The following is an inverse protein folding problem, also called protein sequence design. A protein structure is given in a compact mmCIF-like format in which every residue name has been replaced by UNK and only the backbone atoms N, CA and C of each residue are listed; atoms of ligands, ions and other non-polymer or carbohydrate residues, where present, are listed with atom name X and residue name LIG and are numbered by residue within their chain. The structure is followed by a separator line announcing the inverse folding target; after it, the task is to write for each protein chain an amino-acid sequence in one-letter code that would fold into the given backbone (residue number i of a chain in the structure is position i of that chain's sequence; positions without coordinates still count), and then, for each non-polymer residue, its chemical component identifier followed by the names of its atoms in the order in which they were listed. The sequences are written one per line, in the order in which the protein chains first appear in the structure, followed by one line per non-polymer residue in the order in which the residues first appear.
data_IF_777107131511
#
_entry.id   IF_777107131511
#
_cell.length_a   1.000
_cell.length_b   1.000
_cell.length_c   1.000
_cell.angle_alpha   90.00
_cell.angle_beta   90.00
_cell.angle_gamma   90.00
#
_symmetry.space_group_name_H-M   'P 1'
#
loop_
_entity.id
_entity.type
_entity.pdbx_description
1 polymer ?
#
# COMPACT_ATOMS: atom_id res chain seq x y z
N UNK A 1 21.57 -20.58 23.54
CA UNK A 1 21.16 -20.84 22.09
C UNK A 1 22.21 -21.85 21.41
N UNK A 2 21.63 -23.07 20.49
CA UNK A 2 22.82 -23.76 19.97
C UNK A 2 23.19 -23.27 19.01
N UNK A 3 24.82 -23.53 19.17
CA UNK A 3 25.68 -23.52 18.00
C UNK A 3 25.32 -23.58 16.85
N UNK A 4 24.64 -25.20 16.95
CA UNK A 4 24.64 -25.78 15.55
C UNK A 4 23.28 -25.26 14.25
N UNK A 5 22.57 -24.38 15.59
CA UNK A 5 21.18 -23.67 14.80
C UNK A 5 21.37 -22.27 13.93
N UNK A 6 22.79 -21.30 14.61
CA UNK A 6 23.20 -20.29 14.13
C UNK A 6 24.26 -20.78 12.82
N UNK A 7 24.93 -21.85 12.96
CA UNK A 7 25.83 -22.23 12.10
C UNK A 7 24.63 -23.23 10.72
N UNK A 8 23.48 -23.22 11.01
CA UNK A 8 23.03 -24.29 9.83
C UNK A 8 21.92 -23.30 9.28
N UNK A 9 21.58 -21.94 9.40
CA UNK A 9 20.71 -21.07 9.71
C UNK A 9 21.02 -19.80 9.23
N UNK A 10 22.11 -18.99 9.55
CA UNK A 10 22.73 -18.15 9.64
C UNK A 10 23.93 -17.87 8.97
N UNK A 11 24.93 -19.23 8.73
CA UNK A 11 26.33 -19.04 7.94
C UNK A 11 26.76 -20.53 7.54
N UNK A 12 25.10 -21.10 6.72
CA UNK A 12 25.81 -22.43 6.06
C UNK A 12 25.62 -21.86 4.51
N UNK A 13 26.00 -22.88 3.98
CA UNK A 13 26.05 -22.49 2.22
C UNK A 13 24.39 -22.39 1.45
N UNK A 14 23.32 -22.67 1.96
CA UNK A 14 22.65 -22.64 1.44
C UNK A 14 21.09 -21.89 2.55
N UNK A 15 20.44 -20.78 1.75
CA UNK A 15 19.39 -20.00 2.26
C UNK A 15 18.20 -20.84 2.42
N UNK A 16 17.79 -20.22 4.31
CA UNK A 16 17.15 -21.19 4.23
C UNK A 16 15.52 -21.02 3.81
N UNK A 17 15.65 -20.07 3.16
CA UNK A 17 13.88 -19.51 2.60
C UNK A 17 13.86 -20.43 0.87
N UNK A 18 15.41 -21.09 0.67
CA UNK A 18 15.13 -21.84 -0.56
C UNK A 18 14.69 -23.11 -0.67
N UNK A 19 14.32 -23.90 0.48
CA UNK A 19 13.86 -25.27 0.50
C UNK A 19 12.45 -25.17 1.12
N UNK A 20 11.86 -24.29 2.17
CA UNK A 20 11.06 -24.23 3.17
C UNK A 20 9.76 -24.33 2.09
N UNK A 21 8.69 -25.01 2.43
CA UNK A 21 7.46 -24.66 2.27
C UNK A 21 6.61 -23.43 2.00
N UNK A 22 5.71 -22.91 1.59
CA UNK A 22 4.81 -21.11 2.08
C UNK A 22 4.35 -21.72 3.12
N UNK A 23 3.98 -20.32 4.18
CA UNK A 23 3.43 -20.28 5.37
C UNK A 23 1.97 -20.78 4.58
N UNK A 24 1.06 -20.54 5.49
CA UNK A 24 -0.62 -20.83 5.65
C UNK A 24 -1.23 -19.54 4.57
N UNK A 25 -0.29 -18.28 5.06
CA UNK A 25 -0.77 -17.13 4.47
C UNK A 25 -0.15 -16.64 2.74
N UNK A 26 0.68 -17.96 2.29
CA UNK A 26 0.93 -17.92 0.99
C UNK A 26 2.79 -17.15 0.43
N UNK A 27 2.70 -17.01 1.90
CA UNK A 27 4.25 -16.07 1.57
C UNK A 27 5.20 -17.48 2.05
N UNK A 28 6.62 -16.93 2.08
CA UNK A 28 7.72 -17.96 2.23
C UNK A 28 7.69 -18.25 3.79
N UNK A 29 7.57 -19.64 4.05
CA UNK A 29 7.31 -19.87 5.52
C UNK A 29 9.18 -19.57 6.05
N UNK A 30 8.85 -18.83 7.62
CA UNK A 30 9.71 -18.46 7.94
C UNK A 30 9.72 -19.25 9.79
N UNK A 31 10.20 -20.22 9.95
CA UNK A 31 10.36 -20.88 11.04
C UNK A 31 10.62 -20.42 12.39
N UNK A 32 10.51 -20.36 13.83
CA UNK A 32 10.82 -19.65 14.76
C UNK A 32 12.18 -19.52 15.39
N UNK A 33 13.01 -21.15 14.64
CA UNK A 33 14.42 -21.28 14.40
C UNK A 33 14.97 -20.70 13.79
N UNK A 34 14.58 -20.12 12.81
CA UNK A 34 15.21 -19.43 11.97
C UNK A 34 15.36 -18.03 11.87
N UNK A 35 14.08 -17.41 12.05
CA UNK A 35 13.95 -16.30 12.73
C UNK A 35 15.03 -15.05 13.19
N UNK A 36 15.35 -16.38 14.74
CA UNK A 36 16.74 -15.61 15.65
C UNK A 36 17.48 -14.83 14.98
N UNK A 37 17.99 -15.03 13.28
CA UNK A 37 19.07 -14.47 12.79
C UNK A 37 18.84 -12.91 12.63
N UNK A 38 17.72 -12.76 12.63
CA UNK A 38 17.35 -11.17 12.19
C UNK A 38 16.29 -10.56 13.48
N UNK A 39 15.96 -11.55 14.20
CA UNK A 39 14.74 -11.13 15.16
C UNK A 39 13.53 -10.85 14.52
N UNK A 40 12.36 -11.48 15.56
CA UNK A 40 10.87 -10.90 14.82
C UNK A 40 10.95 -9.73 14.24
N UNK A 41 11.36 -8.87 15.24
CA UNK A 41 11.02 -7.49 14.37
C UNK A 41 12.30 -6.52 13.52
N UNK A 42 13.38 -7.16 13.83
CA UNK A 42 14.29 -6.46 13.14
C UNK A 42 15.86 -6.08 14.32
N UNK A 43 15.34 -6.80 15.80
CA UNK A 43 16.56 -6.84 16.39
C UNK A 43 17.38 -7.70 16.66
N UNK A 44 18.23 -8.19 15.53
CA UNK A 44 19.04 -9.70 16.36
C UNK A 44 19.36 -9.71 16.84
N UNK A 45 19.74 -10.87 17.66
CA UNK A 45 20.36 -11.23 19.15
C UNK A 45 22.32 -11.44 18.34
N UNK A 46 21.92 -11.21 17.25
CA UNK A 46 23.47 -11.05 16.69
C UNK A 46 24.49 -10.02 17.55
N UNK A 47 25.40 -11.42 18.66
CA UNK A 47 26.66 -11.25 19.61
C UNK A 47 25.99 -10.52 20.36
N UNK A 48 24.64 -10.34 20.67
CA UNK A 48 24.48 -9.85 21.93
C UNK A 48 23.61 -10.56 23.76
N UNK A 49 23.44 -10.19 24.35
CA UNK A 49 23.00 -10.86 25.35
C UNK A 49 21.71 -11.72 25.12
N UNK A 50 21.11 -12.91 26.04
CA UNK A 50 19.82 -13.14 25.61
C UNK A 50 18.84 -11.76 26.71
N UNK A 51 17.88 -11.88 25.71
CA UNK A 51 16.89 -11.14 26.88
C UNK A 51 17.14 -9.43 26.16
N UNK A 52 18.13 -8.88 25.70
CA UNK A 52 18.66 -7.62 25.15
C UNK A 52 17.93 -6.87 23.42
N UNK A 53 16.83 -7.96 22.92
CA UNK A 53 16.29 -7.71 22.04
C UNK A 53 14.96 -6.64 22.38
N UNK A 54 14.50 -6.04 22.21
CA UNK A 54 13.37 -4.96 22.90
C UNK A 54 11.92 -4.88 22.29
N UNK A 55 12.03 -6.21 20.78
CA UNK A 55 10.66 -5.71 20.38
C UNK A 55 10.17 -7.39 20.28
N UNK A 56 10.75 -8.30 20.44
CA UNK A 56 10.39 -9.59 20.59
C UNK A 56 10.33 -10.08 22.45
N UNK A 57 10.18 -9.01 23.12
CA UNK A 57 9.20 -9.10 24.47
C UNK A 57 8.33 -8.76 24.43
N UNK A 58 7.59 -8.89 25.58
CA UNK A 58 6.16 -8.77 25.58
C UNK A 58 5.65 -6.89 25.62
N UNK A 59 5.11 -7.25 24.44
CA UNK A 59 4.79 -5.84 24.00
C UNK A 59 3.44 -5.22 24.15
N UNK A 60 2.42 -6.58 25.07
CA UNK A 60 1.62 -6.13 25.90
C UNK A 60 1.90 -4.59 27.09
N UNK A 61 2.96 -4.31 26.95
CA UNK A 61 3.21 -3.43 27.75
C UNK A 61 3.39 -1.89 26.90
N UNK A 62 3.19 -2.04 25.57
CA UNK A 62 3.57 -0.94 24.77
C UNK A 62 2.15 -0.54 24.10
N UNK A 63 1.75 0.95 24.55
CA UNK A 63 0.22 1.35 23.45
C UNK A 63 0.96 1.01 22.64
N UNK A 64 -0.50 0.86 21.85
CA UNK A 64 -1.23 0.88 20.56
C UNK A 64 -0.85 1.94 19.88
N UNK A 65 -0.35 2.73 18.58
CA UNK A 65 -0.09 4.11 18.08
C UNK A 65 -1.33 4.29 17.62
N UNK A 66 -2.20 3.04 16.81
CA UNK A 66 -3.18 3.72 16.52
C UNK A 66 -4.39 2.69 16.14
N UNK A 67 -5.57 3.10 16.18
CA UNK A 67 -6.68 2.29 16.17
C UNK A 67 -7.75 2.08 14.66
N UNK A 68 -7.42 0.90 13.92
CA UNK A 68 -7.66 0.63 12.75
C UNK A 68 -9.16 0.34 12.79
N UNK A 69 -9.69 0.09 11.73
CA UNK A 69 -10.84 -0.57 11.62
C UNK A 69 -10.66 -2.14 10.98
N UNK A 70 -11.35 -3.07 11.59
CA UNK A 70 -11.68 -4.71 10.79
C UNK A 70 -11.81 -4.54 9.31
N UNK A 71 -10.88 -4.90 8.28
CA UNK A 71 -11.30 -5.14 6.71
C UNK A 71 -11.17 -3.99 6.07
N UNK A 72 -10.32 -2.38 6.88
CA UNK A 72 -10.44 -1.76 6.13
C UNK A 72 -9.00 -1.56 5.10
N UNK A 73 -8.68 -0.53 4.33
CA UNK A 73 -7.71 -0.19 3.71
C UNK A 73 -6.65 0.68 4.61
N UNK A 74 -5.56 0.03 4.54
CA UNK A 74 -4.55 0.86 5.17
C UNK A 74 -3.78 1.34 4.08
N UNK A 75 -3.22 2.80 4.46
CA UNK A 75 -2.28 3.33 3.70
C UNK A 75 -1.12 3.62 4.81
N UNK A 76 0.14 3.20 4.55
CA UNK A 76 1.33 3.69 4.92
C UNK A 76 2.48 3.71 4.20
N UNK A 77 3.12 4.45 4.73
CA UNK A 77 4.57 5.03 3.85
C UNK A 77 5.56 4.14 4.86
N UNK A 78 6.34 3.51 3.43
CA UNK A 78 7.76 2.97 3.83
C UNK A 78 9.17 3.85 3.30
N UNK A 79 9.76 4.05 4.37
CA UNK A 79 10.92 5.01 4.59
C UNK A 79 12.20 4.42 3.91
N UNK A 80 12.28 4.25 2.71
CA UNK A 80 13.90 4.09 2.12
C UNK A 80 14.58 4.79 1.92
N UNK A 81 15.96 4.83 2.96
CA UNK A 81 17.09 5.76 2.66
C UNK A 81 18.05 5.17 1.30
N UNK A 82 17.71 3.75 1.15
CA UNK A 82 18.90 3.58 -0.23
C UNK A 82 17.73 2.66 -0.23
N UNK A 83 17.67 2.72 -1.68
CA UNK A 83 16.93 2.04 -2.55
C UNK A 83 17.67 0.76 -3.22
N UNK A 84 17.45 -0.44 -2.76
CA UNK A 84 18.02 -1.65 -3.39
C UNK A 84 16.75 -2.29 -4.57
N UNK A 85 16.73 -2.96 -5.53
CA UNK A 85 15.95 -3.75 -5.68
C UNK A 85 15.48 -4.86 -4.73
N UNK A 86 14.38 -5.24 -5.48
CA UNK A 86 13.51 -6.32 -4.20
C UNK A 86 11.93 -6.45 -3.89
N UNK A 87 11.70 -6.48 -3.00
CA UNK A 87 10.17 -6.68 -2.70
C UNK A 87 9.83 -6.67 -0.93
N UNK A 88 9.04 -6.08 -0.55
CA UNK A 88 8.68 -5.69 0.55
C UNK A 88 7.53 -7.08 1.26
N UNK A 89 7.25 -7.53 2.13
CA UNK A 89 6.34 -8.42 2.69
C UNK A 89 5.74 -7.67 3.97
N UNK A 90 4.40 -8.44 4.27
CA UNK A 90 3.78 -7.33 5.42
C UNK A 90 2.43 -8.31 6.09
N UNK A 91 2.86 -8.99 7.24
CA UNK A 91 2.65 -10.14 7.87
C UNK A 91 1.66 -9.04 9.32
N UNK A 92 0.31 -10.02 9.98
CA UNK A 92 -0.11 -9.04 11.30
C UNK A 92 -0.41 -10.26 12.02
N UNK A 93 0.30 -10.15 13.45
CA UNK A 93 0.27 -10.93 14.21
C UNK A 93 -0.77 -10.56 15.26
N UNK A 94 -2.15 -10.82 15.90
CA UNK A 94 -3.24 -10.89 16.83
C UNK A 94 -2.03 -11.44 18.19
N UNK A 95 -1.12 -10.14 18.95
CA UNK A 95 -0.46 -10.62 20.32
C UNK A 95 -1.88 -11.45 21.20
N UNK A 96 -2.79 -10.51 20.97
CA UNK A 96 -3.61 -10.97 22.44
C UNK A 96 -3.90 -12.67 22.25
N UNK A 97 -3.58 -12.97 21.32
CA UNK A 97 -3.81 -14.58 21.48
C UNK A 97 -2.73 -15.72 22.12
N UNK A 98 -1.82 -15.02 22.33
CA UNK A 98 -0.12 -14.99 23.55
C UNK A 98 -0.89 -14.50 24.91
N UNK A 99 -0.43 -15.43 25.62
CA UNK A 99 -0.60 -15.26 27.30
C UNK A 99 -0.02 -13.76 27.49
N UNK A 100 1.37 -14.06 27.14
CA UNK A 100 2.31 -12.99 27.66
C UNK A 100 2.75 -11.95 26.88
N UNK A 101 1.56 -12.01 25.55
CA UNK A 101 1.42 -11.27 24.37
C UNK A 101 3.13 -10.69 23.85
N UNK A 102 3.53 -12.13 23.85
CA UNK A 102 5.09 -11.87 22.74
C UNK A 102 4.87 -12.54 21.53
N UNK A 103 5.30 -11.88 20.69
CA UNK A 103 5.24 -11.90 18.98
C UNK A 103 5.95 -12.88 18.55
N UNK A 104 5.73 -13.92 18.03
CA UNK A 104 6.38 -15.20 17.16
C UNK A 104 6.24 -15.08 16.14
N UNK A 105 6.90 -15.54 14.98
CA UNK A 105 7.06 -15.86 13.92
C UNK A 105 5.92 -17.12 13.08
N UNK A 106 5.55 -17.75 14.17
CA UNK A 106 4.56 -18.62 14.38
C UNK A 106 3.23 -17.93 14.21
N UNK A 107 3.09 -16.98 14.83
CA UNK A 107 1.94 -15.83 14.47
C UNK A 107 1.88 -15.18 13.55
N UNK A 108 2.88 -14.68 12.88
CA UNK A 108 3.60 -13.96 11.49
C UNK A 108 2.44 -14.70 10.37
N UNK A 109 2.86 -16.30 10.66
CA UNK A 109 2.53 -17.10 9.47
C UNK A 109 1.23 -17.48 9.38
N UNK A 110 0.57 -17.16 10.16
CA UNK A 110 -0.65 -17.80 9.85
C UNK A 110 -1.54 -17.13 9.26
N UNK A 111 -2.86 -17.68 8.77
CA UNK A 111 -3.13 -17.30 7.29
C UNK A 111 -4.61 -15.74 8.09
N UNK A 112 -4.11 -14.84 7.08
CA UNK A 112 -4.56 -13.64 7.40
C UNK A 112 -4.76 -12.58 6.16
N UNK A 113 -5.88 -12.96 6.11
CA UNK A 113 -6.16 -12.65 4.32
C UNK A 113 -6.00 -10.78 3.70
N UNK A 114 -4.63 -10.93 3.39
CA UNK A 114 -4.12 -9.60 3.42
C UNK A 114 -3.96 -9.72 1.90
N UNK A 115 -4.55 -8.22 0.56
CA UNK A 115 -4.23 -8.66 -0.22
C UNK A 115 -4.06 -7.13 -1.19
N UNK A 116 -2.91 -7.56 -1.68
CA UNK A 116 -1.86 -6.07 -2.10
C UNK A 116 -2.30 -5.35 -3.37
N UNK A 117 -1.16 -4.26 -3.07
CA UNK A 117 -1.59 -2.92 -3.82
C UNK A 117 0.31 -2.34 -4.14
N UNK A 118 1.06 -1.92 -5.20
CA UNK A 118 1.73 -1.40 -5.75
C UNK A 118 1.55 0.54 -5.15
N UNK A 119 2.34 1.65 -5.13
CA UNK A 119 3.62 2.08 -4.97
C UNK A 119 3.98 2.85 -3.99
N UNK A 120 5.12 2.91 -3.28
CA UNK A 120 5.69 3.56 -2.26
C UNK A 120 4.93 4.43 -1.10
N UNK A 121 3.01 4.55 -1.74
CA UNK A 121 2.27 4.49 -0.55
C UNK A 121 1.99 3.08 -0.69
N UNK A 122 1.84 2.40 0.35
CA UNK A 122 1.47 0.59 0.12
C UNK A 122 -0.43 1.00 0.80
N UNK A 123 -0.89 0.18 -0.12
CA UNK A 123 -2.23 0.01 0.57
C UNK A 123 -2.15 -1.56 0.82
N UNK A 124 -2.84 -1.88 1.78
CA UNK A 124 -3.10 -3.17 2.13
C UNK A 124 -4.29 -3.75 3.31
N UNK A 125 -5.32 -4.09 2.89
CA UNK A 125 -6.25 -4.74 2.95
C UNK A 125 -6.04 -5.27 4.86
N UNK A 126 -6.92 -5.02 5.85
CA UNK A 126 -6.68 -5.70 7.39
C UNK A 126 -7.60 -6.60 7.15
N UNK A 127 -6.95 -8.12 7.75
CA UNK A 127 -7.57 -8.87 7.81
C UNK A 127 -9.21 -9.07 8.54
N UNK A 128 -9.54 -9.58 8.43
CA UNK A 128 -10.76 -9.65 9.60
C UNK A 128 -11.20 -10.30 11.09
N UNK A 129 -10.23 -9.37 11.58
CA UNK A 129 -9.53 -9.79 13.12
C UNK A 129 -10.03 -8.72 14.14
N UNK A 130 -10.32 -9.00 15.32
CA UNK A 130 -10.69 -7.86 16.24
C UNK A 130 -9.06 -8.15 17.40
N UNK A 131 -8.19 -7.03 17.64
CA UNK A 131 -6.90 -7.55 18.70
C UNK A 131 -6.82 -5.55 19.45
N UNK A 132 -6.89 -5.96 20.46
CA UNK A 132 -6.16 -4.89 21.63
C UNK A 132 -4.84 -4.45 21.08
N UNK A 133 -4.16 -5.19 20.58
CA UNK A 133 -2.72 -5.02 20.37
C UNK A 133 -2.40 -6.19 19.32
N UNK A 134 -2.67 -5.57 17.89
CA UNK A 134 -1.80 -6.08 17.11
C UNK A 134 -0.53 -5.49 16.54
N UNK A 135 0.13 -6.52 15.81
CA UNK A 135 1.57 -6.23 15.51
C UNK A 135 1.75 -6.28 14.02
N UNK A 136 2.07 -5.10 13.01
CA UNK A 136 2.14 -5.68 11.46
C UNK A 136 3.74 -5.58 11.43
N UNK A 137 4.29 -6.58 10.88
CA UNK A 137 5.89 -7.29 10.21
C UNK A 137 5.60 -6.43 9.08
N UNK A 138 7.10 -5.79 9.23
CA UNK A 138 7.37 -5.57 7.59
C UNK A 138 8.49 -6.68 7.06
N UNK A 139 8.49 -7.01 5.94
CA UNK A 139 9.80 -8.14 5.66
C UNK A 139 10.06 -7.34 4.34
N UNK A 140 11.78 -7.02 3.90
CA UNK A 140 12.33 -6.10 2.85
C UNK A 140 13.51 -7.27 2.33
N UNK A 141 13.26 -8.15 1.24
CA UNK A 141 14.26 -9.02 0.60
C UNK A 141 14.73 -8.03 -0.27
N UNK A 142 16.24 -7.65 -0.22
CA UNK A 142 16.57 -7.23 -1.35
C UNK A 142 17.21 -8.00 -2.28
N UNK A 143 17.30 -7.77 -3.57
CA UNK A 143 17.59 -8.14 -4.90
C UNK A 143 18.80 -7.70 -5.61
N UNK A 144 19.91 -7.02 -4.88
CA UNK A 144 20.86 -6.58 -5.43
C UNK A 144 22.27 -7.24 -5.38
N UNK A 145 22.04 -8.47 -4.41
CA UNK A 145 23.41 -9.70 -4.77
C UNK A 145 22.86 -10.63 -5.19
N UNK A 146 21.44 -11.24 -4.94
CA UNK A 146 20.78 -12.35 -5.46
C UNK A 146 19.68 -11.85 -5.98
N UNK A 147 18.66 -12.65 -6.39
CA UNK A 147 17.06 -12.78 -6.77
C UNK A 147 16.14 -13.23 -5.92
N UNK A 148 15.01 -13.31 -5.34
CA UNK A 148 14.04 -14.16 -4.86
C UNK A 148 13.93 -15.02 -5.44
N UNK A 149 14.02 -16.82 -4.76
CA UNK A 149 13.85 -17.57 -6.25
C UNK A 149 12.44 -17.90 -6.18
N UNK A 150 11.06 -16.96 -5.64
CA UNK A 150 9.82 -17.33 -6.68
C UNK A 150 9.95 -16.11 -7.48
N UNK A 151 11.30 -15.01 -7.94
CA UNK A 151 10.65 -13.88 -8.88
C UNK A 151 10.98 -14.94 -10.51
N UNK A 152 11.78 -15.78 -10.47
CA UNK A 152 10.90 -16.46 -11.98
C UNK A 152 9.60 -17.29 -12.42
N UNK A 153 8.95 -17.39 -11.17
CA UNK A 153 7.83 -18.14 -11.41
C UNK A 153 6.44 -16.88 -11.10
N UNK A 154 7.23 -15.52 -10.75
CA UNK A 154 5.85 -14.65 -10.17
C UNK A 154 5.55 -13.88 -11.78
N UNK A 155 4.35 -13.99 -11.97
CA UNK A 155 3.11 -13.47 -13.04
C UNK A 155 2.08 -12.72 -12.14
N UNK A 156 1.84 -11.98 -11.44
CA UNK A 156 0.44 -11.21 -11.24
C UNK A 156 -0.36 -11.43 -12.49
N UNK A 157 -1.49 -11.09 -12.16
CA UNK A 157 -2.75 -10.56 -13.18
C UNK A 157 -2.44 -9.45 -13.73
N UNK A 158 -1.99 -8.36 -12.95
CA UNK A 158 -1.70 -6.87 -13.27
C UNK A 158 -0.72 -6.95 -14.01
N UNK A 159 -0.07 -8.14 -14.11
CA UNK A 159 1.25 -7.52 -15.34
C UNK A 159 1.01 -8.87 -16.32
N UNK A 160 1.39 -8.28 -18.05
CA UNK A 160 2.34 -6.80 -18.39
C UNK A 160 1.10 -5.83 -17.96
N UNK A 161 1.85 -4.50 -18.02
CA UNK A 161 1.09 -2.87 -17.52
C UNK A 161 1.56 -1.99 -18.47
N UNK A 162 0.90 -1.25 -18.89
CA UNK A 162 1.41 0.14 -19.47
C UNK A 162 2.92 1.04 -18.84
N UNK A 163 3.01 0.72 -17.67
CA UNK A 163 4.02 1.44 -16.85
C UNK A 163 5.52 0.32 -16.45
N UNK A 164 4.59 -0.63 -17.17
CA UNK A 164 6.18 -2.00 -17.02
C UNK A 164 5.71 -3.09 -17.91
N UNK A 165 5.87 -2.84 -18.91
CA UNK A 165 5.81 -3.91 -20.35
C UNK A 165 6.63 -5.24 -20.38
N UNK A 166 7.63 -5.23 -19.61
CA UNK A 166 8.75 -6.62 -19.69
C UNK A 166 8.48 -6.81 -18.36
N UNK A 167 9.17 -8.09 -17.85
CA UNK A 167 9.09 -8.73 -16.22
C UNK A 167 10.12 -7.59 -15.67
N UNK A 168 11.54 -7.66 -16.29
CA UNK A 168 12.08 -7.10 -15.77
C UNK A 168 12.12 -6.06 -15.47
N UNK A 169 11.51 -4.84 -15.74
CA UNK A 169 10.95 -3.71 -15.14
C UNK A 169 10.44 -4.28 -13.78
N UNK A 170 9.80 -5.23 -13.19
CA UNK A 170 9.34 -5.30 -11.83
C UNK A 170 10.55 -6.24 -10.54
N UNK A 171 11.33 -6.99 -11.80
CA UNK A 171 12.10 -8.52 -10.87
C UNK A 171 13.32 -8.34 -12.36
N UNK A 172 14.04 -7.87 -11.14
CA UNK A 172 15.71 -8.37 -11.68
C UNK A 172 16.22 -10.34 -11.97
N UNK A 173 15.99 -10.90 -12.80
CA UNK A 173 16.37 -12.01 -12.42
C UNK A 173 17.48 -12.53 -13.12
N UNK A 174 18.56 -11.25 -13.83
CA UNK A 174 19.40 -11.57 -14.23
C UNK A 174 20.60 -12.02 -13.32
N UNK A 175 20.84 -11.88 -12.41
CA UNK A 175 21.65 -12.78 -11.28
C UNK A 175 21.70 -13.85 -10.94
N UNK A 176 22.29 -14.37 -9.50
CA UNK A 176 21.90 -15.56 -9.20
C UNK A 176 20.71 -15.79 -8.33
N UNK A 177 20.08 -16.85 -8.06
CA UNK A 177 18.76 -17.34 -7.24
C UNK A 177 19.47 -17.08 -5.82
N UNK A 178 18.73 -16.55 -5.01
CA UNK A 178 19.55 -16.51 -3.30
C UNK A 178 19.15 -17.95 -2.71
N UNK A 179 20.44 -18.21 -2.07
CA UNK A 179 20.82 -19.36 -2.03
C UNK A 179 21.44 -20.42 -2.67
N UNK A 180 21.74 -20.45 -3.57
CA UNK A 180 22.80 -20.58 -4.66
C UNK A 180 24.01 -20.24 -4.93
N UNK A 181 24.99 -20.75 -4.54
CA UNK A 181 26.32 -20.62 -4.81
C UNK A 181 26.94 -19.66 -3.64
N UNK A 182 26.11 -19.44 -2.40
CA UNK A 182 26.50 -18.88 -1.40
C UNK A 182 26.05 -17.21 -1.32
N UNK A 183 25.69 -17.18 -2.17
CA UNK A 183 24.78 -15.71 -1.84
C UNK A 183 23.50 -15.38 -1.57
N UNK A 184 23.70 -14.37 -0.87
CA UNK A 184 22.30 -14.09 0.27
C UNK A 184 21.81 -12.71 0.25
N UNK A 185 20.57 -12.73 0.38
CA UNK A 185 19.92 -10.75 0.26
C UNK A 185 20.66 -10.59 1.27
N UNK A 186 20.12 -9.23 1.61
CA UNK A 186 20.29 -8.31 2.67
C UNK A 186 18.52 -8.31 3.24
N UNK A 187 18.62 -8.49 4.57
CA UNK A 187 17.31 -8.73 5.05
C UNK A 187 17.21 -7.38 5.68
N UNK A 188 15.83 -6.64 5.93
CA UNK A 188 15.28 -5.53 6.66
C UNK A 188 14.06 -5.85 7.45
N UNK A 189 14.19 -6.02 8.62
CA UNK A 189 12.46 -6.46 9.61
C UNK A 189 12.24 -5.23 10.60
N UNK A 190 10.86 -4.94 10.20
CA UNK A 190 10.60 -4.21 11.85
C UNK A 190 9.16 -4.60 11.88
N UNK A 191 8.95 -4.21 13.20
CA UNK A 191 7.56 -3.71 13.61
C UNK A 191 6.72 -2.97 13.93
N UNK A 192 5.48 -2.29 13.93
CA UNK A 192 4.58 -2.16 14.37
C UNK A 192 3.39 -2.16 15.23
N UNK A 193 3.27 -1.10 16.35
CA UNK A 193 2.04 -1.76 17.07
C UNK A 193 0.19 -0.98 17.32
N UNK A 194 -0.44 -1.57 16.69
CA UNK A 194 -1.64 -0.52 16.40
C UNK A 194 -3.00 -2.08 17.11
N UNK A 195 -3.99 -1.38 16.96
CA UNK A 195 -5.69 -1.74 17.49
C UNK A 195 -6.29 -1.67 16.39
N UNK A 196 -6.93 -3.21 16.05
CA UNK A 196 -8.36 -3.76 15.05
C UNK A 196 -9.13 -3.83 15.83
N UNK A 197 -10.58 -3.01 15.99
CA UNK A 197 -11.23 -2.86 16.51
C UNK A 197 -12.52 -3.19 15.10
N UNK A 198 -13.95 -4.04 15.76
CA UNK A 198 -14.93 -4.01 14.56
C UNK A 198 -15.42 -2.57 14.07
N UNK A 199 -15.33 -3.23 12.40
CA UNK A 199 -16.31 -1.71 12.19
C UNK A 199 -17.67 -2.04 12.18
N UNK A 200 -18.51 -0.77 11.90
CA UNK A 200 -19.55 -0.71 12.47
C UNK A 200 -20.31 -1.89 11.51
N UNK A 201 -21.15 -2.71 11.88
CA UNK A 201 -21.94 -3.72 11.66
C UNK A 201 -23.30 -3.28 10.46
N UNK A 202 -23.68 -1.67 11.14
CA UNK A 202 -24.84 -1.58 10.78
C UNK A 202 -24.40 0.77 10.38
N UNK A 203 -24.30 0.76 9.08
CA UNK A 203 -24.42 1.99 8.55
C UNK A 203 -24.76 3.07 9.95
N UNK A 204 -24.27 4.39 9.79
CA UNK A 204 -24.99 5.48 10.63
C UNK A 204 -26.01 5.71 10.09
N UNK A 205 -26.94 6.16 10.73
CA UNK A 205 -28.17 7.15 9.83
C UNK A 205 -27.49 8.39 9.32
N UNK A 206 -28.05 8.09 7.67
CA UNK A 206 -27.18 9.17 6.37
C UNK A 206 -26.46 8.31 6.09
N UNK A 207 -25.87 7.13 5.90
CA UNK A 207 -24.76 6.48 5.23
C UNK A 207 -25.95 5.31 5.06
N UNK A 208 -25.32 4.32 3.10
CA UNK A 208 -25.44 3.27 2.88
C UNK A 208 -24.35 2.52 3.12
N UNK A 209 -24.68 1.17 3.17
CA UNK A 209 -23.61 0.54 2.90
C UNK A 209 -23.28 0.21 1.39
N UNK A 210 -21.96 0.40 0.86
CA UNK A 210 -20.90 0.52 -0.27
C UNK A 210 -20.73 -1.18 -0.14
N UNK A 211 -21.37 -2.05 -1.02
CA UNK A 211 -20.28 -2.92 -1.34
C UNK A 211 -19.45 -3.22 -2.59
N UNK A 212 -18.62 -3.48 -2.28
CA UNK A 212 -17.40 -3.54 -3.64
C UNK A 212 -16.86 -5.03 -4.08
N UNK A 213 -17.02 -6.18 -2.75
CA UNK A 213 -16.27 -7.26 -3.22
C UNK A 213 -17.11 -8.06 -1.81
N UNK A 214 -16.45 -9.36 -1.76
CA UNK A 214 -16.68 -10.09 -0.87
C UNK A 214 -15.60 -10.22 0.35
N UNK A 215 -14.44 -9.67 0.02
CA UNK A 215 -13.44 -9.05 1.03
C UNK A 215 -13.96 -7.35 1.12
N UNK A 216 -14.32 -6.47 1.01
CA UNK A 216 -14.52 -4.87 1.18
C UNK A 216 -15.98 -3.98 1.05
N UNK A 217 -16.36 -3.93 2.20
CA UNK A 217 -17.67 -3.06 2.01
C UNK A 217 -17.71 -1.58 2.86
N UNK A 218 -17.89 -0.61 2.83
CA UNK A 218 -18.19 0.27 3.85
C UNK A 218 -19.29 1.60 3.64
N UNK A 219 -19.37 2.38 4.75
CA UNK A 219 -20.63 3.00 4.88
C UNK A 219 -20.41 4.28 4.15
N UNK A 220 -21.03 4.28 2.96
CA UNK A 220 -20.94 5.94 2.34
C UNK A 220 -22.16 6.83 2.88
N UNK A 221 -22.15 8.04 2.18
CA UNK A 221 -22.86 9.58 2.39
C UNK A 221 -24.32 8.89 1.03
N UNK A 222 -25.18 8.54 2.03
CA UNK A 222 -26.53 7.87 0.65
C UNK A 222 -26.86 8.49 -0.45
N UNK A 223 -26.06 10.10 -0.38
CA UNK A 223 -26.44 10.79 -1.31
C UNK A 223 -25.24 11.62 -2.14
N UNK A 224 -24.15 11.36 -1.91
CA UNK A 224 -22.83 11.49 -2.85
C UNK A 224 -23.13 11.49 -4.20
N UNK A 225 -23.08 12.61 -5.69
CA UNK A 225 -23.33 11.96 -6.77
C UNK A 225 -22.47 12.02 -7.34
N UNK A 226 -22.66 10.68 -8.46
CA UNK A 226 -22.07 9.41 -9.08
C UNK A 226 -20.72 10.53 -10.08
N UNK A 227 -20.05 10.18 -10.95
CA UNK A 227 -19.34 10.77 -12.08
C UNK A 227 -20.17 11.20 -12.83
N UNK A 228 -20.01 12.94 -13.27
CA UNK A 228 -21.07 13.31 -14.21
C UNK A 228 -22.44 13.72 -13.83
N UNK A 229 -22.43 13.20 -12.33
CA UNK A 229 -23.53 13.51 -11.69
C UNK A 229 -24.05 15.28 -10.99
N UNK A 230 -24.98 15.41 -11.24
CA UNK A 230 -25.26 17.19 -10.67
C UNK A 230 -25.28 17.15 -9.32
N UNK A 231 -24.37 18.34 -8.69
CA UNK A 231 -24.03 18.43 -7.47
C UNK A 231 -23.77 19.51 -6.58
N UNK A 232 -24.78 20.48 -7.49
CA UNK A 232 -25.09 21.78 -7.61
C UNK A 232 -26.17 22.29 -8.50
N UNK A 233 -26.01 23.95 -8.25
CA UNK A 233 -26.53 24.61 -9.30
C UNK A 233 -28.39 24.63 -9.24
N UNK A 234 -28.59 26.09 -9.69
CA UNK A 234 -30.51 26.31 -9.76
C UNK A 234 -31.18 25.60 -9.98
N UNK A 235 -31.04 24.79 -11.59
CA UNK A 235 -31.57 23.96 -12.69
C UNK A 235 -31.65 22.75 -12.24
N UNK A 236 -32.17 21.82 -12.85
CA UNK A 236 -32.38 19.92 -13.10
C UNK A 236 -33.32 20.12 -12.05
N UNK A 237 -33.36 19.24 -10.92
CA UNK A 237 -34.03 18.92 -10.06
C UNK A 237 -34.79 19.73 -8.79
N UNK A 238 -33.99 20.98 -9.51
CA UNK A 238 -34.18 22.03 -8.59
C UNK A 238 -35.52 22.23 -7.71
N UNK A 239 -36.18 22.49 -6.50
CA UNK A 239 -37.50 23.22 -6.23
C UNK A 239 -37.37 24.64 -5.78
N UNK A 240 -37.65 25.44 -6.52
CA UNK A 240 -38.14 27.05 -6.27
C UNK A 240 -36.63 27.66 -6.32
N UNK A 241 -35.65 27.25 -7.25
CA UNK A 241 -34.39 27.58 -6.93
C UNK A 241 -33.09 26.90 -6.41
N UNK A 242 -34.13 26.41 -5.90
CA UNK A 242 -32.89 25.95 -4.47
C UNK A 242 -32.55 24.26 -4.74
N UNK A 243 -31.18 24.17 -5.04
CA UNK A 243 -30.75 22.63 -5.15
C UNK A 243 -31.34 22.06 -4.18
N UNK A 244 -31.80 20.94 -4.21
CA UNK A 244 -31.74 19.82 -2.36
C UNK A 244 -31.70 18.53 -3.00
N UNK A 245 -30.94 18.40 -4.13
CA UNK A 245 -30.16 16.78 -4.30
C UNK A 245 -28.69 16.96 -3.56
N UNK A 246 -27.47 15.52 -4.13
CA UNK A 246 -26.57 15.60 -3.62
C UNK A 246 -25.59 17.15 -3.70
N UNK A 247 -24.89 17.10 -2.62
CA UNK A 247 -23.44 18.64 -2.51
C UNK A 247 -22.17 17.69 -2.52
N UNK A 248 -22.06 16.60 -2.88
CA UNK A 248 -21.21 15.93 -2.80
C UNK A 248 -20.58 14.91 -3.68
N UNK A 249 -19.41 14.61 -3.79
CA UNK A 249 -19.37 13.39 -4.93
C UNK A 249 -18.47 12.65 -4.80
N UNK A 250 -18.88 11.47 -5.57
CA UNK A 250 -18.27 10.08 -4.99
C UNK A 250 -16.51 10.23 -5.40
N UNK A 251 -16.25 9.12 -4.47
CA UNK A 251 -15.13 8.82 -3.93
C UNK A 251 -13.49 9.22 -5.62
N UNK A 252 -12.71 10.20 -5.80
CA UNK A 252 -11.97 10.42 -6.72
C UNK A 252 -12.30 11.50 -7.54
N UNK A 253 -13.61 11.99 -7.32
CA UNK A 253 -14.11 12.78 -8.16
C UNK A 253 -14.20 14.10 -7.32
N UNK A 254 -14.24 15.28 -8.07
CA UNK A 254 -14.78 16.90 -7.29
C UNK A 254 -15.90 17.67 -8.26
N UNK A 255 -16.47 18.07 -7.05
CA UNK A 255 -17.78 18.92 -7.69
C UNK A 255 -17.58 19.87 -8.37
N UNK A 256 -17.56 20.17 -9.54
CA UNK A 256 -17.27 21.18 -10.46
C UNK A 256 -18.34 22.30 -10.63
N UNK A 257 -18.23 23.24 -10.52
CA UNK A 257 -19.12 24.64 -10.72
C UNK A 257 -19.39 24.85 -11.98
N UNK A 258 -20.15 24.54 -12.74
CA UNK A 258 -20.35 24.80 -14.63
C UNK A 258 -21.21 26.34 -14.40
N UNK A 259 -22.09 26.20 -13.92
CA UNK A 259 -23.09 27.58 -14.25
C UNK A 259 -23.96 27.38 -13.14
N UNK A 260 -24.54 29.16 -13.11
CA UNK A 260 -25.48 29.13 -11.83
C UNK A 260 -26.68 27.76 -11.38
N UNK A 261 -27.29 27.23 -12.94
CA UNK A 261 -28.16 26.53 -13.04
C UNK A 261 -27.50 24.69 -12.86
N UNK A 262 -25.82 24.86 -12.69
CA UNK A 262 -25.40 23.71 -12.77
C UNK A 262 -24.02 23.45 -12.33
N UNK A 263 -23.76 22.24 -11.23
CA UNK A 263 -22.93 21.65 -10.93
C UNK A 263 -22.56 20.00 -11.11
N UNK A 264 -21.58 20.20 -11.49
CA UNK A 264 -21.38 18.46 -11.53
C UNK A 264 -19.84 17.47 -11.42
N UNK A 265 -19.85 16.37 -10.99
CA UNK A 265 -19.25 15.74 -9.95
C UNK A 265 -17.85 15.20 -11.56
N UNK A 266 -16.78 15.76 -11.32
CA UNK A 266 -15.71 15.29 -12.49
C UNK A 266 -14.62 14.45 -11.80
N UNK A 267 -13.86 13.57 -12.75
CA UNK A 267 -12.98 13.32 -11.94
C UNK A 267 -11.42 14.15 -11.77
N UNK A 268 -10.89 13.80 -10.26
CA UNK A 268 -10.34 14.68 -9.45
C UNK A 268 -8.73 14.40 -10.12
N UNK A 269 -7.81 15.59 -10.79
CA UNK A 269 -6.94 15.55 -11.14
C UNK A 269 -6.33 15.84 -12.38
N UNK A 270 -7.15 15.79 -13.72
CA UNK A 270 -7.08 16.51 -14.49
C UNK A 270 -7.01 18.06 -14.53
N UNK A 271 -5.92 18.80 -15.33
CA UNK A 271 -6.11 20.25 -15.45
C UNK A 271 -6.98 21.12 -16.44
N UNK A 272 -7.22 21.76 -16.50
CA UNK A 272 -8.52 22.60 -17.35
C UNK A 272 -7.60 22.73 -18.86
N UNK A 273 -8.78 23.40 -19.33
CA UNK A 273 -7.86 24.53 -20.80
C UNK A 273 -7.78 24.95 -20.16
N UNK A 274 -6.65 25.53 -20.97
CA UNK A 274 -5.76 26.53 -20.43
C UNK A 274 -4.54 26.33 -19.35
N UNK A 275 -5.04 25.00 -18.57
CA UNK A 275 -3.87 25.29 -16.91
C UNK A 275 -2.73 24.38 -17.25
N UNK A 276 -1.98 24.45 -16.17
CA UNK A 276 -0.60 23.73 -16.35
C UNK A 276 -1.05 22.69 -15.98
N UNK A 277 -0.77 21.21 -17.24
CA UNK A 277 -0.55 20.16 -16.80
C UNK A 277 1.03 19.32 -16.90
N UNK A 278 1.80 20.38 -17.02
CA UNK A 278 3.66 19.90 -16.79
C UNK A 278 4.33 21.02 -16.63
N UNK A 279 5.70 21.25 -16.67
CA UNK A 279 7.21 21.81 -16.72
C UNK A 279 7.31 22.29 -15.30
N UNK A 280 8.80 22.84 -15.07
CA UNK A 280 9.34 22.70 -13.66
C UNK A 280 9.33 24.17 -13.36
N UNK A 281 8.31 25.19 -14.00
CA UNK A 281 7.86 26.45 -13.35
C UNK A 281 5.84 26.08 -13.05
N UNK A 282 6.06 28.41 -12.39
CA UNK A 282 4.25 28.04 -12.20
C UNK A 282 4.37 27.15 -10.62
N UNK A 283 3.29 26.20 -10.45
CA UNK A 283 3.13 25.88 -9.16
C UNK A 283 3.85 24.52 -8.61
N UNK A 284 5.09 24.54 -9.83
CA UNK A 284 6.11 24.03 -9.29
C UNK A 284 7.22 23.79 -8.21
N UNK A 285 7.36 22.83 -7.36
CA UNK A 285 8.02 22.80 -5.81
C UNK A 285 8.79 22.33 -6.10
N UNK A 286 9.97 23.29 -6.30
CA UNK A 286 11.81 22.73 -5.93
C UNK A 286 11.72 22.64 -7.96
N UNK A 287 11.15 22.65 -8.36
CA UNK A 287 11.39 22.45 -10.06
C UNK A 287 10.44 21.52 -10.63
N UNK A 288 10.06 20.86 -9.39
CA UNK A 288 9.20 19.43 -9.82
C UNK A 288 7.92 19.51 -9.72
N UNK A 289 7.44 19.20 -11.07
CA UNK A 289 5.63 19.29 -11.04
C UNK A 289 5.29 18.22 -10.67
N UNK A 290 3.99 18.82 -9.43
CA UNK A 290 3.29 17.92 -8.42
C UNK A 290 2.36 18.20 -8.75
N UNK A 291 1.72 18.82 -10.04
CA UNK A 291 -0.10 19.17 -10.14
C UNK A 291 -0.20 17.87 -10.86
N UNK A 292 -1.54 18.51 -11.87
CA UNK A 292 -1.97 17.59 -12.45
C UNK A 292 -1.48 17.29 -13.81
N UNK A 293 -0.79 15.74 -14.48
CA UNK A 293 -0.57 15.10 -15.24
C UNK A 293 -0.58 14.72 -16.84
N UNK A 294 -2.44 15.15 -16.37
CA UNK A 294 -3.56 14.91 -17.80
C UNK A 294 -4.36 16.25 -17.69
N UNK A 295 -4.89 16.11 -18.95
CA UNK A 295 -5.72 17.81 -19.33
C UNK A 295 -7.27 16.81 -19.39
N UNK A 296 -8.73 17.72 -19.28
CA UNK A 296 -9.61 17.57 -18.79
C UNK A 296 -10.11 16.78 -20.98
N UNK A 297 -11.01 15.97 -20.54
CA UNK A 297 -11.66 15.20 -21.81
C UNK A 297 -12.09 16.40 -23.25
N UNK A 298 -11.36 16.51 -24.33
CA UNK A 298 -11.31 17.15 -25.64
C UNK A 298 -10.21 18.13 -25.50
N UNK A 299 -9.44 17.68 -24.47
CA UNK A 299 -7.88 18.76 -24.65
C UNK A 299 -6.81 17.60 -24.78
N UNK A 300 -5.74 18.10 -25.02
CA UNK A 300 -4.33 17.53 -24.94
C UNK A 300 -3.28 18.14 -24.27
N UNK A 301 -2.64 17.83 -23.32
CA UNK A 301 -1.87 18.54 -22.82
C UNK A 301 -0.78 18.68 -24.22
N UNK A 302 -0.27 19.92 -23.96
CA UNK A 302 0.32 20.70 -25.25
C UNK A 302 2.35 21.05 -24.33
N UNK A 303 2.79 20.91 -24.62
CA UNK A 303 4.56 21.17 -24.62
C UNK A 303 4.80 22.57 -24.38
N UNK A 304 4.81 23.63 -23.71
CA UNK A 304 5.11 24.93 -24.62
C UNK A 304 6.88 24.87 -24.62
N UNK A 305 7.15 24.74 -23.07
CA UNK A 305 8.95 24.56 -23.17
C UNK A 305 9.14 24.22 -21.49
N UNK A 306 9.98 24.13 -21.27
CA UNK A 306 10.59 23.60 -19.98
C UNK A 306 10.30 24.10 -18.65
N UNK A 307 9.49 24.82 -18.66
CA UNK A 307 8.89 25.38 -17.24
C UNK A 307 7.55 24.66 -17.45
N UNK A 308 6.36 24.84 -18.51
CA UNK A 308 5.57 24.54 -18.79
C UNK A 308 4.52 24.37 -19.81
N UNK A 309 3.59 23.19 -19.50
CA UNK A 309 2.90 22.71 -20.51
C UNK A 309 1.37 23.03 -20.09
N UNK A 310 0.88 23.12 -20.96
CA UNK A 310 -1.04 23.58 -21.02
C UNK A 310 -1.78 22.76 -21.81
N UNK A 311 -3.40 22.46 -20.98
CA UNK A 311 -3.81 22.15 -21.36
C UNK A 311 -4.86 22.49 -22.54
N UNK A 312 -4.73 22.29 -24.19
CA UNK A 312 -4.99 22.63 -24.98
C UNK A 312 -6.40 22.23 -25.81
N UNK A 313 -7.40 23.01 -26.41
CA UNK A 313 -8.22 21.94 -26.86
C UNK A 313 -7.54 21.07 -28.57
N UNK A 314 -8.13 19.92 -28.51
CA UNK A 314 -8.04 18.83 -29.54
C UNK A 314 -8.01 19.48 -31.29
N UNK A 315 -8.75 20.75 -31.44
CA UNK A 315 -9.10 21.59 -32.37
C UNK A 315 -8.18 22.67 -32.34
N UNK A 316 -7.36 23.32 -31.56
CA UNK A 316 -6.51 24.51 -31.02
C UNK A 316 -5.33 24.57 -32.44
N UNK A 317 -5.57 25.35 -33.19
CA UNK A 317 -4.68 25.13 -34.45
C UNK A 317 -4.41 26.33 -34.00
N UNK A 318 -2.80 26.19 -33.93
CA UNK A 318 -1.51 27.93 -33.80
C UNK A 318 -1.18 28.54 -34.63
N UNK A 319 -1.97 29.29 -35.17
CA UNK A 319 -1.65 30.66 -35.84
C UNK A 319 -1.63 31.83 -34.95
#
# INVERSE_FOLDING_TARGET
MDPDVLESHGGGNEFPLAFVPLAPNGNYLEPNEVAVRHGVCGDPEQFKPSGSNTYSTASSNWEPLATFQSGQVLEFDVVMNAYHWGHLEFFICNADSDPDGIPTQECFNQPSPAISGNNMKMRYVLPDIECSHCILQMVYHTGNTCYHMGYEEFNPPSWPSACAPDKEDWVDTTGQACGQGGYYPEEFWACSDFSIASGPTCCVPGTTCYYKDVYWSDCRPAECAEEWGQCGGSGGGAVDGVWTGPTCCEVGTTCYYKDQYWSECRPAGCAEEWEQCGGSGGDAVDGVWTGPTCCEVGTTCYYKDQYWSECRPNDYNDR
#
